data_IF_061847744423
#
_entry.id   IF_061847744423
#
_cell.length_a   1.000
_cell.length_b   1.000
_cell.length_c   1.000
_cell.angle_alpha   90.00
_cell.angle_beta   90.00
_cell.angle_gamma   90.00
#
_symmetry.space_group_name_H-M   'P 1'
#
loop_
_entity.id
_entity.type
_entity.pdbx_description
1 polymer ?
#
# COMPACT_ATOMS: atom_id res chain seq x y z
N UNK A 1 -4.57 -21.89 20.01
CA UNK A 1 -4.62 -20.31 19.44
C UNK A 1 -3.58 -20.02 18.72
N UNK A 2 -3.91 -19.60 17.97
CA UNK A 2 -2.72 -19.24 16.39
C UNK A 2 -2.21 -18.18 16.76
N UNK A 3 -1.48 -17.83 17.27
CA UNK A 3 -0.19 -16.53 17.01
C UNK A 3 0.24 -16.20 15.65
N UNK A 4 -0.56 -15.51 15.07
CA UNK A 4 0.28 -15.24 13.33
C UNK A 4 0.04 -13.58 13.22
N UNK A 5 0.59 -12.78 14.70
CA UNK A 5 0.55 -11.65 14.42
C UNK A 5 2.09 -11.46 15.10
N UNK A 6 3.24 -11.71 14.31
CA UNK A 6 4.39 -10.73 15.42
C UNK A 6 4.11 -9.15 15.89
N UNK A 7 4.57 -9.21 16.98
CA UNK A 7 4.32 -7.83 17.49
C UNK A 7 4.85 -6.43 16.99
N UNK A 8 5.83 -6.76 16.24
CA UNK A 8 6.84 -6.05 15.30
C UNK A 8 5.42 -5.12 14.32
N UNK A 9 4.37 -4.99 14.05
CA UNK A 9 3.54 -4.30 13.60
C UNK A 9 2.89 -3.51 14.78
N UNK A 10 2.71 -3.36 15.85
CA UNK A 10 1.42 -3.39 15.97
C UNK A 10 1.73 -1.43 17.38
N UNK A 11 2.46 -1.08 16.32
CA UNK A 11 3.39 0.17 16.87
C UNK A 11 3.22 1.01 16.14
N UNK A 12 2.36 2.38 16.59
CA UNK A 12 2.05 3.36 16.17
C UNK A 12 1.00 3.08 14.86
N UNK A 13 -0.76 3.83 14.89
CA UNK A 13 -1.46 3.40 14.11
C UNK A 13 -1.28 4.09 12.50
N UNK A 14 -0.38 4.34 12.22
CA UNK A 14 -0.26 4.32 10.94
C UNK A 14 0.55 3.56 9.86
N UNK A 15 0.07 2.99 8.94
CA UNK A 15 0.31 1.93 8.01
C UNK A 15 1.74 2.44 7.36
N UNK A 16 2.55 1.29 6.85
CA UNK A 16 3.71 1.42 6.38
C UNK A 16 3.46 2.34 5.11
N UNK A 17 2.52 2.20 4.03
CA UNK A 17 2.32 3.44 2.99
C UNK A 17 2.42 4.55 3.32
N UNK A 18 1.30 4.77 4.56
CA UNK A 18 1.63 5.91 5.36
C UNK A 18 2.48 6.77 5.56
N UNK A 19 3.31 6.24 5.96
CA UNK A 19 4.82 6.26 6.40
C UNK A 19 5.89 6.76 5.36
N UNK A 20 5.75 6.16 3.95
CA UNK A 20 6.02 6.29 3.00
C UNK A 20 6.02 7.52 2.12
N UNK A 21 4.29 7.85 2.52
CA UNK A 21 4.11 9.25 1.87
C UNK A 21 4.22 10.13 3.20
N UNK A 22 4.26 10.05 4.30
CA UNK A 22 4.85 11.00 5.39
C UNK A 22 6.32 11.41 4.94
N UNK A 23 7.17 10.29 4.98
CA UNK A 23 8.91 10.71 4.50
C UNK A 23 8.81 11.35 2.85
N UNK A 24 8.05 10.69 1.92
CA UNK A 24 8.52 11.07 0.33
C UNK A 24 7.54 11.56 -0.24
N UNK A 25 6.06 11.97 0.26
CA UNK A 25 5.43 12.58 -0.03
C UNK A 25 4.70 12.13 -1.76
N UNK A 26 4.70 12.83 -2.68
CA UNK A 26 3.89 12.02 -4.13
C UNK A 26 4.58 11.39 -4.51
N UNK A 27 6.00 11.14 -4.09
CA UNK A 27 7.29 10.05 -4.37
C UNK A 27 6.61 8.57 -4.03
N UNK A 28 5.87 8.57 -3.52
CA UNK A 28 6.10 7.28 -2.49
C UNK A 28 4.81 6.55 -3.57
N UNK A 29 4.00 7.00 -4.56
CA UNK A 29 3.41 6.60 -5.69
C UNK A 29 4.39 5.62 -6.38
N UNK A 30 5.71 6.01 -6.46
CA UNK A 30 6.36 5.59 -7.81
C UNK A 30 7.08 4.22 -6.71
N UNK A 31 7.21 4.24 -5.66
CA UNK A 31 7.51 2.26 -4.52
C UNK A 31 6.12 1.69 -4.68
N UNK A 32 5.22 2.45 -4.76
CA UNK A 32 3.96 1.75 -4.62
C UNK A 32 4.04 0.74 -6.05
N UNK A 33 4.31 1.44 -7.37
CA UNK A 33 4.46 0.68 -8.39
C UNK A 33 5.11 0.18 -9.04
N UNK A 34 6.63 -0.06 -8.17
CA UNK A 34 7.72 -1.09 -8.28
C UNK A 34 7.00 -2.35 -7.34
N UNK A 35 6.34 -1.65 -6.10
CA UNK A 35 5.92 -3.25 -5.84
C UNK A 35 4.80 -4.18 -6.60
N UNK A 36 3.97 -2.92 -6.91
CA UNK A 36 3.08 -3.76 -8.27
C UNK A 36 3.73 -4.80 -8.89
N UNK A 37 4.96 -3.84 -9.86
CA UNK A 37 5.94 -4.75 -11.11
C UNK A 37 6.68 -5.93 -9.94
N UNK A 38 7.07 -5.88 -9.13
CA UNK A 38 7.68 -6.75 -8.70
C UNK A 38 6.90 -7.80 -8.09
N UNK A 39 5.67 -8.01 -7.66
CA UNK A 39 4.75 -8.85 -7.44
C UNK A 39 4.37 -9.43 -8.54
N UNK A 40 3.87 -8.65 -9.61
CA UNK A 40 3.25 -9.62 -10.98
C UNK A 40 4.50 -9.95 -11.82
N UNK A 41 5.90 -9.98 -11.47
CA UNK A 41 7.03 -10.72 -11.85
C UNK A 41 7.22 -12.18 -11.19
N UNK A 42 6.95 -12.20 -9.76
CA UNK A 42 7.14 -12.96 -9.15
C UNK A 42 6.16 -14.32 -8.94
N UNK A 43 4.96 -13.86 -9.33
CA UNK A 43 3.67 -14.50 -9.14
C UNK A 43 3.87 -15.84 -9.40
N UNK A 44 4.22 -16.14 -10.96
CA UNK A 44 4.24 -17.21 -11.44
C UNK A 44 5.66 -18.30 -11.06
N UNK A 45 6.45 -17.60 -10.51
CA UNK A 45 7.96 -18.04 -9.60
C UNK A 45 7.76 -18.20 -8.26
N UNK A 46 7.47 -17.28 -7.41
CA UNK A 46 7.52 -17.67 -5.94
C UNK A 46 6.09 -18.25 -5.24
N UNK A 47 5.62 -17.43 -5.39
CA UNK A 47 4.11 -17.44 -4.21
C UNK A 47 2.55 -17.46 -4.90
N UNK A 48 2.97 -17.49 -6.17
CA UNK A 48 1.55 -17.62 -6.50
C UNK A 48 0.46 -16.41 -6.40
N UNK A 49 -0.53 -16.63 -5.87
CA UNK A 49 -1.60 -15.75 -5.44
C UNK A 49 -1.39 -14.70 -4.43
N UNK A 50 -0.28 -15.18 -3.55
CA UNK A 50 -0.31 -14.09 -2.30
C UNK A 50 0.73 -13.38 -3.05
N UNK A 51 1.15 -13.36 -4.16
CA UNK A 51 2.14 -12.50 -4.80
C UNK A 51 0.87 -11.49 -5.64
N UNK A 52 -0.08 -12.35 -6.17
CA UNK A 52 -1.12 -11.38 -6.77
C UNK A 52 -2.12 -10.35 -5.85
N UNK A 53 -2.10 -11.11 -4.39
CA UNK A 53 -2.98 -10.36 -3.71
C UNK A 53 -2.16 -9.16 -2.99
N UNK A 54 -0.78 -9.29 -2.92
CA UNK A 54 0.13 -8.25 -2.87
C UNK A 54 0.04 -6.71 -3.75
N UNK A 55 0.51 -7.14 -5.20
CA UNK A 55 0.34 -6.31 -5.80
C UNK A 55 -1.52 -5.52 -6.17
N UNK A 56 -2.45 -6.25 -6.44
CA UNK A 56 -3.71 -6.14 -5.86
C UNK A 56 -3.98 -4.25 -4.73
N UNK A 57 -3.08 -4.99 -3.24
CA UNK A 57 -3.10 -4.32 -2.42
C UNK A 57 -2.71 -2.57 -2.57
N UNK A 58 -1.28 -2.43 -3.45
CA UNK A 58 -0.86 -1.42 -3.77
C UNK A 58 -1.93 -0.78 -5.44
N UNK A 59 -1.99 -1.19 -5.76
CA UNK A 59 -3.04 -1.21 -7.10
C UNK A 59 -4.01 -0.41 -6.16
N UNK A 60 -4.98 -1.30 -5.47
CA UNK A 60 -6.44 -0.75 -4.78
C UNK A 60 -6.28 1.28 -4.64
N UNK A 61 -4.85 1.21 -3.52
CA UNK A 61 -4.46 2.02 -2.99
C UNK A 61 -3.92 3.50 -3.97
N UNK A 62 -3.45 3.08 -5.10
CA UNK A 62 -3.41 3.68 -6.36
C UNK A 62 -4.64 4.28 -6.75
N UNK A 63 -5.72 3.40 -7.10
CA UNK A 63 -7.06 3.54 -7.61
C UNK A 63 -7.78 4.15 -6.54
N UNK A 64 -7.77 4.44 -5.34
CA UNK A 64 -8.33 5.03 -3.95
C UNK A 64 -7.83 6.44 -4.16
N UNK A 65 -6.74 6.59 -4.25
CA UNK A 65 -5.95 7.81 -4.27
C UNK A 65 -6.37 8.87 -5.69
N UNK A 66 -6.56 8.54 -6.78
CA UNK A 66 -7.47 8.83 -8.02
C UNK A 66 -9.05 9.03 -8.05
N UNK A 67 -9.47 8.11 -7.43
CA UNK A 67 -11.05 8.37 -7.53
C UNK A 67 -11.11 9.48 -6.16
N UNK A 68 -10.48 9.86 -5.43
CA UNK A 68 -10.54 10.91 -4.47
C UNK A 68 -10.24 11.95 -5.40
N UNK A 69 -11.16 13.13 -5.79
CA UNK A 69 -11.09 14.19 -6.56
C UNK A 69 -10.51 15.08 -5.79
N UNK A 70 -9.61 15.83 -5.55
CA UNK A 70 -9.24 16.84 -5.51
C UNK A 70 -10.16 18.14 -4.86
N UNK A 71 -10.27 17.98 -3.38
CA UNK A 71 -10.85 19.12 -2.54
C UNK A 71 -9.40 20.15 -2.28
N UNK A 72 -9.73 21.28 -2.63
CA UNK A 72 -8.38 22.20 -2.78
C UNK A 72 -8.00 22.13 -1.32
N UNK A 73 -7.06 21.38 -0.43
CA UNK A 73 -6.34 21.87 0.47
C UNK A 73 -5.13 20.46 0.30
N UNK A 74 -4.31 21.24 1.35
CA UNK A 74 -2.74 20.90 0.67
C UNK A 74 -1.92 20.12 1.58
N UNK A 75 -2.78 19.17 2.66
CA UNK A 75 -1.93 18.11 3.34
C UNK A 75 -2.76 16.92 3.40
N UNK A 76 -2.49 15.67 3.04
CA UNK A 76 -2.80 14.66 3.24
C UNK A 76 -4.56 14.04 3.37
N UNK A 77 -4.92 14.01 2.54
CA UNK A 77 -6.42 13.19 3.06
C UNK A 77 -6.32 11.75 3.29
N UNK A 78 -6.46 11.46 4.57
CA UNK A 78 -6.70 10.20 5.11
C UNK A 78 -6.71 9.03 3.97
N UNK A 79 -5.62 8.18 3.68
CA UNK A 79 -6.39 7.09 2.62
C UNK A 79 -7.14 6.62 3.21
N UNK A 80 -8.63 6.24 2.29
CA UNK A 80 -9.54 5.03 3.05
C UNK A 80 -9.02 3.63 2.77
N UNK A 81 -9.13 3.33 3.57
CA UNK A 81 -8.48 1.52 3.78
C UNK A 81 -9.41 1.13 3.06
N UNK A 82 -9.18 -0.03 1.73
CA UNK A 82 -9.45 -0.52 1.32
C UNK A 82 -10.69 -1.60 2.09
N UNK A 83 -11.99 -2.12 2.11
CA UNK A 83 -12.80 -2.67 3.19
C UNK A 83 -12.90 -3.80 2.55
#
# INVERSE_FOLDING_TARGET
>A
MSNLKPDYYATSGSDLIEHWYDKWGKSADIIMVANVEKYLERYKEKNGMEDLQKAKTYLDRLIAKQQVTPSNDDGYTQFPLPK
#
